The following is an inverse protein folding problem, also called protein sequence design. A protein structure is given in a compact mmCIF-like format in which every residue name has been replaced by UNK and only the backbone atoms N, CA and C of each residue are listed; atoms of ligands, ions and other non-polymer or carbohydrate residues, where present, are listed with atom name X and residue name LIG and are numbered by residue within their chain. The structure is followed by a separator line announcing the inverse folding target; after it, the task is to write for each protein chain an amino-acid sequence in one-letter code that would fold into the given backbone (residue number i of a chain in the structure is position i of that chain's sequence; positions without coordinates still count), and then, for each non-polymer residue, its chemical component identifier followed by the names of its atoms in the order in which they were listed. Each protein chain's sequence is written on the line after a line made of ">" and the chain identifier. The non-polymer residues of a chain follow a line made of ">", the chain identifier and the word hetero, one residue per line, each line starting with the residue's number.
data_IF_824330683189
#
_entry.id   IF_824330683189
#
_cell.length_a   1.000
_cell.length_b   1.000
_cell.length_c   1.000
_cell.angle_alpha   90.00
_cell.angle_beta   90.00
_cell.angle_gamma   90.00
#
_symmetry.space_group_name_H-M   'P 1'
#
loop_
_entity.id
_entity.type
_entity.pdbx_description
1 polymer ?
#
# COMPACT_ATOMS: atom_id res chain seq x y z
N UNK A 1 -38.31 -6.93 -4.99
CA UNK A 1 -37.13 -7.13 -5.27
C UNK A 1 -36.68 -5.92 -6.74
N UNK A 2 -36.05 -4.90 -6.28
CA UNK A 2 -35.89 -4.39 -7.26
C UNK A 2 -34.69 -4.07 -7.54
N UNK A 3 -34.68 -4.50 -8.23
CA UNK A 3 -32.68 -4.44 -9.30
C UNK A 3 -32.74 -2.92 -9.40
N UNK A 4 -31.04 -3.25 -8.74
CA UNK A 4 -30.03 -2.26 -9.02
C UNK A 4 -29.55 -2.29 -10.53
N UNK A 5 -30.58 -1.22 -11.64
CA UNK A 5 -29.95 -0.80 -12.46
C UNK A 5 -28.51 -0.43 -12.42
N UNK A 6 -27.58 -0.74 -12.33
CA UNK A 6 -25.91 0.26 -12.82
C UNK A 6 -26.73 1.26 -13.88
N UNK A 7 -26.88 2.78 -13.63
CA UNK A 7 -26.81 3.34 -14.22
C UNK A 7 -25.67 3.64 -15.01
N UNK A 8 -25.57 3.42 -16.52
CA UNK A 8 -24.25 3.33 -17.01
C UNK A 8 -24.09 5.04 -17.43
N UNK A 9 -23.74 5.65 -16.59
CA UNK A 9 -23.66 7.10 -17.17
C UNK A 9 -22.99 7.00 -18.64
N UNK A 10 -23.88 7.96 -19.71
CA UNK A 10 -23.22 7.95 -20.89
C UNK A 10 -22.10 8.96 -20.98
N UNK A 11 -20.54 8.35 -20.30
CA UNK A 11 -19.95 9.13 -20.71
C UNK A 11 -19.31 8.27 -21.68
N UNK A 12 -19.07 9.49 -22.63
CA UNK A 12 -18.04 9.12 -24.47
C UNK A 12 -17.44 8.07 -24.06
N UNK A 13 -17.60 6.40 -24.20
CA UNK A 13 -16.28 5.48 -24.26
C UNK A 13 -15.01 6.39 -24.89
N UNK A 14 -13.80 6.50 -24.36
CA UNK A 14 -12.69 7.48 -25.11
C UNK A 14 -12.40 6.87 -25.74
N UNK A 15 -11.98 7.33 -27.02
CA UNK A 15 -11.64 6.42 -28.39
C UNK A 15 -10.10 5.94 -27.74
N UNK A 16 -9.55 4.73 -28.66
CA UNK A 16 -8.39 4.06 -28.71
C UNK A 16 -7.06 4.67 -28.36
N UNK A 17 -7.10 6.33 -29.01
CA UNK A 17 -6.48 7.05 -29.07
C UNK A 17 -6.24 7.86 -27.50
N UNK A 18 -7.15 7.94 -27.14
CA UNK A 18 -7.24 8.75 -25.73
C UNK A 18 -7.00 8.08 -24.49
N UNK A 19 -8.07 6.80 -24.80
CA UNK A 19 -7.28 5.76 -24.07
C UNK A 19 -5.75 5.27 -23.86
N UNK A 20 -5.19 5.27 -24.66
CA UNK A 20 -3.78 4.95 -24.68
C UNK A 20 -3.03 6.26 -23.63
N UNK A 21 -3.08 7.65 -24.31
CA UNK A 21 -2.47 8.47 -24.05
C UNK A 21 -3.29 8.83 -22.73
N UNK A 22 -4.25 8.47 -22.20
CA UNK A 22 -4.40 8.40 -20.20
C UNK A 22 -3.67 7.08 -19.38
N UNK A 23 -3.78 6.11 -20.43
CA UNK A 23 -2.55 5.18 -19.37
C UNK A 23 -1.45 5.57 -19.60
N UNK A 24 -0.41 6.43 -20.93
CA UNK A 24 0.94 6.83 -20.87
C UNK A 24 0.70 7.71 -19.96
N UNK A 25 0.08 8.51 -19.60
CA UNK A 25 0.29 9.51 -18.80
C UNK A 25 -0.07 9.06 -17.22
N UNK A 26 -0.86 7.93 -16.75
CA UNK A 26 -0.58 7.17 -15.78
C UNK A 26 0.48 6.40 -15.29
N UNK A 27 1.16 5.92 -16.57
CA UNK A 27 2.36 4.96 -16.13
C UNK A 27 3.89 6.24 -15.99
N UNK A 28 3.73 7.44 -16.87
CA UNK A 28 4.79 8.85 -16.63
C UNK A 28 4.54 9.10 -15.31
N UNK A 29 3.54 9.40 -14.55
CA UNK A 29 3.06 10.03 -13.41
C UNK A 29 3.56 8.41 -12.43
N UNK A 30 3.56 7.41 -12.25
CA UNK A 30 3.47 6.46 -11.71
C UNK A 30 5.07 6.24 -11.23
N UNK A 31 6.03 6.55 -12.45
CA UNK A 31 7.13 6.55 -12.91
C UNK A 31 7.95 7.67 -12.24
N UNK A 32 7.29 9.09 -12.09
CA UNK A 32 7.46 10.20 -11.98
C UNK A 32 7.58 10.01 -10.17
N UNK A 33 6.05 9.58 -9.49
CA UNK A 33 6.14 8.99 -7.60
C UNK A 33 7.32 7.56 -7.84
N UNK A 34 8.14 7.36 -8.22
CA UNK A 34 8.60 6.04 -8.10
C UNK A 34 8.13 4.91 -7.84
N UNK A 35 6.65 4.78 -8.31
CA UNK A 35 5.75 3.28 -7.83
C UNK A 35 6.22 2.35 -8.95
N UNK A 36 6.52 1.66 -8.14
CA UNK A 36 7.29 0.08 -9.32
C UNK A 36 5.81 -0.92 -9.23
N UNK A 37 4.79 -1.03 -8.34
CA UNK A 37 3.75 -1.91 -8.34
C UNK A 37 2.61 -0.93 -8.28
N UNK A 38 1.45 -1.21 -8.59
CA UNK A 38 0.18 -0.89 -8.40
C UNK A 38 -0.73 -1.23 -9.12
N UNK A 39 -2.02 -2.04 -7.91
CA UNK A 39 -2.83 -2.66 -8.62
C UNK A 39 -3.73 -3.21 -7.68
N UNK A 40 -5.20 -3.80 -8.29
CA UNK A 40 -5.58 -4.38 -7.60
C UNK A 40 -6.19 -6.10 -7.69
N UNK A 41 -5.38 -6.40 -6.80
CA UNK A 41 -5.50 -8.26 -6.75
C UNK A 41 -6.48 -9.33 -6.30
N UNK A 42 -7.03 -9.73 -6.81
CA UNK A 42 -8.05 -11.08 -6.41
C UNK A 42 -7.29 -11.48 -5.43
N UNK A 43 -7.89 -12.37 -3.72
CA UNK A 43 -6.87 -13.20 -3.33
C UNK A 43 -7.90 -13.98 -3.00
N UNK A 44 -7.48 -15.39 -3.17
CA UNK A 44 -8.38 -16.65 -2.62
C UNK A 44 -8.92 -16.79 -0.91
N UNK A 45 -9.57 -16.85 -0.56
CA UNK A 45 -9.62 -16.98 0.84
C UNK A 45 -10.72 -18.30 1.40
N UNK A 46 -10.53 -18.78 2.39
CA UNK A 46 -11.58 -20.19 2.66
C UNK A 46 -13.16 -19.10 2.81
N UNK A 47 -13.52 -18.52 2.75
CA UNK A 47 -14.86 -17.93 2.81
C UNK A 47 -15.14 -17.02 1.33
N UNK A 48 -14.39 -17.11 0.20
CA UNK A 48 -14.57 -16.45 -1.34
C UNK A 48 -13.25 -15.26 -1.36
N UNK A 49 -13.89 -15.24 -2.54
CA UNK A 49 -12.83 -13.82 -2.99
C UNK A 49 -12.86 -12.77 -2.55
N UNK A 50 -11.53 -12.34 -1.93
CA UNK A 50 -11.12 -10.98 -1.43
C UNK A 50 -10.77 -10.48 -2.53
N UNK A 51 -10.50 -9.07 -2.38
CA UNK A 51 -9.79 -7.81 -3.21
C UNK A 51 -8.92 -7.09 -2.51
N UNK A 52 -7.39 -7.27 -2.80
CA UNK A 52 -6.34 -6.34 -2.07
C UNK A 52 -5.94 -5.27 -3.09
N UNK A 53 -5.77 -3.91 -2.53
CA UNK A 53 -4.81 -3.16 -3.45
C UNK A 53 -3.48 -3.18 -2.71
N UNK A 54 -2.83 -3.21 -3.75
CA UNK A 54 -1.13 -3.28 -3.13
C UNK A 54 -0.57 -1.98 -4.51
N UNK A 55 0.58 -1.38 -3.31
CA UNK A 55 0.85 -0.41 -4.14
C UNK A 55 2.97 -0.89 -3.56
N UNK A 56 3.57 -0.74 -4.56
CA UNK A 56 5.21 -0.58 -4.07
C UNK A 56 5.92 1.12 -4.67
N UNK A 57 6.19 1.10 -3.69
CA UNK A 57 7.46 2.62 -4.13
C UNK A 57 8.53 2.59 -3.66
N UNK A 58 9.61 3.01 -4.24
CA UNK A 58 10.78 3.79 -3.79
C UNK A 58 11.28 4.60 -3.24
N UNK A 59 11.40 5.65 -2.08
CA UNK A 59 11.31 6.88 -2.00
C UNK A 59 13.09 6.86 -1.70
N UNK A 60 13.44 7.84 -2.16
CA UNK A 60 14.97 8.52 -2.31
C UNK A 60 14.59 8.90 -0.52
N UNK A 61 15.47 9.03 0.07
CA UNK A 61 16.47 9.24 1.38
C UNK A 61 17.20 10.64 1.15
N UNK A 62 16.49 11.49 1.77
CA UNK A 62 17.22 13.15 1.82
C UNK A 62 18.42 12.90 2.99
N UNK A 63 19.48 11.97 2.15
CA UNK A 63 20.19 12.23 3.86
C UNK A 63 21.45 12.47 3.07
N UNK A 64 22.51 13.09 3.90
CA UNK A 64 23.79 13.70 3.95
C UNK A 64 24.61 12.69 3.81
N UNK A 65 24.93 11.94 4.57
CA UNK A 65 25.63 11.51 4.94
C UNK A 65 25.06 9.53 4.78
N UNK A 66 25.09 8.74 3.28
CA UNK A 66 24.55 8.25 2.98
C UNK A 66 25.47 6.65 3.53
N UNK A 67 26.78 6.41 3.93
CA UNK A 67 27.13 5.27 4.21
C UNK A 67 27.12 5.48 5.78
N UNK A 68 27.22 6.19 6.35
CA UNK A 68 26.16 6.54 7.60
C UNK A 68 25.16 6.02 7.59
N UNK A 69 24.14 6.13 7.10
CA UNK A 69 22.68 5.76 7.02
C UNK A 69 22.16 4.24 6.75
N UNK A 70 23.73 3.79 5.95
CA UNK A 70 23.73 2.51 5.40
C UNK A 70 23.82 1.42 6.81
N UNK A 71 25.31 2.23 7.40
CA UNK A 71 26.11 1.34 8.54
C UNK A 71 25.14 1.51 10.16
N UNK A 72 24.06 2.64 9.91
CA UNK A 72 22.89 2.15 10.58
C UNK A 72 21.28 1.91 10.12
N UNK A 73 21.06 1.22 9.62
CA UNK A 73 19.75 1.16 8.98
C UNK A 73 18.90 0.30 10.18
N UNK A 74 19.53 -0.02 11.39
CA UNK A 74 18.43 -0.10 12.93
C UNK A 74 18.33 1.17 13.49
N UNK A 75 19.18 2.29 13.80
CA UNK A 75 18.73 3.68 14.24
C UNK A 75 17.74 4.34 12.79
N UNK A 76 17.98 4.18 11.33
CA UNK A 76 17.07 4.57 10.46
C UNK A 76 15.69 4.00 10.57
N UNK A 77 15.43 2.87 10.39
CA UNK A 77 14.41 2.34 10.82
C UNK A 77 13.20 2.54 12.17
N UNK A 78 13.94 2.63 13.35
CA UNK A 78 13.44 3.87 14.34
C UNK A 78 12.73 5.21 14.18
N UNK A 79 14.17 5.78 13.64
CA UNK A 79 13.52 7.05 13.08
C UNK A 79 12.20 7.10 12.08
N UNK A 80 12.23 6.02 11.27
CA UNK A 80 11.15 6.02 10.63
C UNK A 80 9.79 5.61 11.39
N UNK A 81 10.24 4.59 11.90
CA UNK A 81 8.37 4.13 13.01
C UNK A 81 8.24 5.69 13.83
N UNK A 82 9.01 6.43 14.14
CA UNK A 82 8.48 7.47 14.97
C UNK A 82 7.27 8.64 14.16
N UNK A 83 8.09 8.56 12.61
CA UNK A 83 7.37 9.45 11.50
C UNK A 83 6.29 8.78 11.65
N UNK A 84 5.95 7.64 11.58
CA UNK A 84 4.93 6.93 11.10
C UNK A 84 3.87 6.64 12.39
N UNK A 85 4.46 6.75 13.24
CA UNK A 85 3.36 6.76 15.00
C UNK A 85 2.71 7.80 14.77
N UNK A 86 3.64 8.57 14.69
CA UNK A 86 2.98 10.47 14.99
C UNK A 86 2.29 10.96 13.83
N UNK A 87 2.50 9.88 12.67
CA UNK A 87 1.10 10.14 11.18
C UNK A 87 -0.18 9.42 11.68
N UNK A 88 -0.06 8.41 12.36
CA UNK A 88 -0.86 7.48 12.57
C UNK A 88 -0.89 7.36 14.02
N UNK A 89 -1.46 8.21 14.74
CA UNK A 89 -1.13 7.59 16.44
C UNK A 89 -2.22 6.14 16.33
N UNK A 90 -3.22 5.84 15.98
CA UNK A 90 -3.61 5.24 16.35
C UNK A 90 -3.51 3.78 15.61
N UNK A 91 -2.27 3.62 14.41
CA UNK A 91 -1.90 2.37 13.95
C UNK A 91 -1.17 1.61 14.79
N UNK A 92 -1.03 0.11 14.82
CA UNK A 92 0.21 -0.52 15.74
C UNK A 92 1.79 -0.16 14.74
N UNK A 93 3.01 0.23 15.47
CA UNK A 93 3.71 0.30 14.64
C UNK A 93 4.78 -0.57 15.02
N UNK A 94 5.50 -1.46 14.50
CA UNK A 94 6.68 -2.10 15.63
C UNK A 94 7.81 -2.82 14.28
N UNK A 95 8.79 -2.58 14.38
CA UNK A 95 10.57 -2.67 13.80
C UNK A 95 10.16 -4.18 13.68
N UNK A 96 10.63 -4.71 12.87
CA UNK A 96 10.84 -6.64 12.56
C UNK A 96 12.04 -6.55 12.29
N UNK A 97 12.53 -7.55 11.62
CA UNK A 97 13.62 -7.84 10.88
C UNK A 97 13.30 -8.73 9.84
N UNK A 98 13.54 -8.14 8.25
CA UNK A 98 13.20 -8.91 7.17
C UNK A 98 14.93 -9.50 6.68
N UNK A 99 14.98 -10.31 5.74
CA UNK A 99 16.13 -10.89 5.22
C UNK A 99 16.61 -9.58 4.54
N UNK A 100 15.91 -8.52 4.04
CA UNK A 100 16.76 -7.05 3.57
C UNK A 100 17.05 -6.31 4.57
N UNK A 101 16.72 -6.87 5.96
CA UNK A 101 17.10 -5.28 6.87
C UNK A 101 16.13 -5.60 7.50
N UNK A 102 16.36 -4.01 9.06
CA UNK A 102 15.17 -3.90 9.62
C UNK A 102 14.23 -3.25 8.65
N UNK A 103 12.52 -3.97 9.50
CA UNK A 103 11.67 -3.01 8.66
C UNK A 103 10.68 -2.36 9.52
N UNK A 104 10.00 -1.16 9.14
CA UNK A 104 9.06 -0.99 9.89
C UNK A 104 7.50 -1.60 9.24
N UNK A 105 6.52 -1.96 10.04
CA UNK A 105 5.22 -2.36 9.45
C UNK A 105 4.22 -2.05 10.87
N UNK A 106 3.37 -0.81 10.10
CA UNK A 106 2.33 -0.29 10.77
C UNK A 106 1.40 -0.99 9.81
N UNK A 107 -0.16 -1.39 11.33
CA UNK A 107 -1.02 -1.66 10.82
C UNK A 107 -1.71 -0.85 11.27
N UNK A 108 -2.99 -0.17 10.31
CA UNK A 108 -4.05 0.52 10.13
C UNK A 108 -5.55 -0.17 10.19
N UNK A 109 -6.09 -0.21 11.35
CA UNK A 109 -7.80 -1.13 11.45
C UNK A 109 -8.80 0.26 11.79
N UNK A 110 -9.47 0.45 10.70
CA UNK A 110 -10.62 1.81 10.58
C UNK A 110 -11.57 1.41 10.28
N UNK A 111 -12.88 2.28 9.63
CA UNK A 111 -14.07 1.94 9.34
C UNK A 111 -14.27 3.46 8.66
N UNK A 112 -15.15 3.09 7.57
CA UNK A 112 -15.99 4.64 6.93
C UNK A 112 -17.25 3.89 7.21
N UNK A 113 -18.15 4.88 7.91
CA UNK A 113 -19.40 5.13 8.36
C UNK A 113 -20.49 6.10 7.72
N UNK A 114 -21.30 5.63 6.81
CA UNK A 114 -21.79 6.51 6.16
C UNK A 114 -23.63 6.50 6.47
N UNK A 115 -23.87 7.84 6.97
CA UNK A 115 -24.88 8.20 7.88
C UNK A 115 -26.14 7.60 7.37
N UNK A 116 -27.42 6.94 8.10
CA UNK A 116 -28.87 6.41 7.10
C UNK A 116 -28.97 7.62 5.94
N UNK A 117 -28.86 8.96 6.75
CA UNK A 117 -30.20 10.05 5.73
C UNK A 117 -29.18 10.25 4.46
N UNK A 118 -28.16 9.68 4.05
CA UNK A 118 -26.97 10.06 2.94
C UNK A 118 -27.22 8.46 1.90
N UNK A 119 -27.45 7.57 2.41
CA UNK A 119 -27.60 6.16 1.95
C UNK A 119 -29.04 5.91 1.65
N UNK A 120 -29.83 6.37 1.98
CA UNK A 120 -31.53 5.95 2.18
C UNK A 120 -31.96 4.69 2.32
N UNK A 121 -31.10 4.51 3.67
CA UNK A 121 -30.93 3.11 4.55
C UNK A 121 -31.42 3.38 5.58
N UNK A 122 -32.13 2.57 6.47
CA UNK A 122 -32.72 2.32 7.79
C UNK A 122 -31.90 2.09 8.69
N UNK A 123 -30.27 1.92 8.19
CA UNK A 123 -28.78 1.53 9.26
C UNK A 123 -28.25 2.10 8.30
N UNK A 124 -27.18 2.62 9.34
CA UNK A 124 -25.72 3.18 8.90
C UNK A 124 -24.51 2.08 8.16
N UNK A 125 -23.95 2.05 6.83
CA UNK A 125 -23.43 1.52 6.09
C UNK A 125 -21.87 1.72 6.68
N UNK A 126 -21.29 0.57 7.62
CA UNK A 126 -19.88 0.65 7.94
C UNK A 126 -19.54 -0.16 6.69
N UNK A 127 -18.31 0.55 6.15
CA UNK A 127 -17.34 -0.04 5.60
C UNK A 127 -15.85 -0.49 6.20
N UNK A 128 -15.35 -1.39 6.42
CA UNK A 128 -14.01 -1.67 7.35
C UNK A 128 -12.83 -1.69 6.19
N UNK A 129 -12.00 -1.21 6.91
CA UNK A 129 -10.96 -0.68 6.34
C UNK A 129 -9.85 -1.30 6.43
N UNK A 130 -8.84 -1.90 6.04
CA UNK A 130 -7.92 -2.70 6.65
C UNK A 130 -6.35 -2.08 5.67
N UNK A 131 -5.37 -2.44 6.75
CA UNK A 131 -4.60 -1.63 5.92
C UNK A 131 -2.85 -2.00 6.50
N UNK A 132 -1.82 -2.45 5.88
CA UNK A 132 -1.04 -2.81 6.67
C UNK A 132 0.75 -1.98 5.43
N UNK A 133 1.03 -1.03 6.51
CA UNK A 133 2.27 -0.42 5.56
C UNK A 133 3.30 -0.74 5.91
N UNK A 134 4.38 -1.27 5.61
CA UNK A 134 5.92 -2.06 5.50
C UNK A 134 7.04 -0.96 4.74
N UNK A 135 7.81 -0.36 5.93
CA UNK A 135 8.73 0.67 5.01
C UNK A 135 10.08 -0.18 5.41
N UNK A 136 10.42 -0.59 4.71
CA UNK A 136 12.23 -1.12 4.58
C UNK A 136 13.56 -0.27 3.90
N UNK A 137 14.12 0.87 4.81
CA UNK A 137 15.50 1.64 4.58
C UNK A 137 16.19 -0.06 3.80
N UNK A 138 16.66 0.70 2.45
CA UNK A 138 17.07 -0.47 1.91
C UNK A 138 18.91 -0.47 2.47
N UNK A 139 19.46 -1.26 1.69
CA UNK A 139 21.19 -1.36 2.17
C UNK A 139 21.82 -0.56 1.87
N UNK A 140 21.41 0.38 1.04
CA UNK A 140 22.40 1.61 0.66
C UNK A 140 22.46 3.21 1.21
N UNK A 141 21.88 2.89 2.47
CA UNK A 141 21.07 4.11 3.16
C UNK A 141 20.43 5.64 2.09
N UNK A 142 20.18 5.00 1.14
CA UNK A 142 19.75 6.33 0.35
C UNK A 142 17.79 5.84 -0.10
N UNK A 143 17.67 4.88 0.33
CA UNK A 143 15.98 4.54 -0.36
C UNK A 143 15.45 3.61 0.71
N UNK A 144 13.66 4.01 0.29
CA UNK A 144 13.41 3.48 1.44
C UNK A 144 11.85 2.86 0.90
N UNK A 145 11.69 1.59 0.75
CA UNK A 145 11.00 1.02 0.21
C UNK A 145 9.70 1.06 0.66
N UNK A 146 8.56 1.42 -0.22
CA UNK A 146 7.56 1.23 0.67
C UNK A 146 6.43 0.25 0.31
N UNK A 147 5.80 -0.30 1.23
CA UNK A 147 4.91 -2.01 0.52
C UNK A 147 3.57 -1.15 1.69
N UNK A 148 2.28 -1.09 0.72
CA UNK A 148 1.33 -0.37 0.96
C UNK A 148 0.40 -1.60 0.85
N UNK A 149 -0.24 -2.09 1.24
CA UNK A 149 -1.54 -3.42 1.15
C UNK A 149 -2.58 -3.15 1.78
N UNK A 150 -3.87 -2.44 1.08
CA UNK A 150 -5.28 -2.50 2.03
C UNK A 150 -6.31 -3.32 1.35
N UNK A 151 -7.57 -3.37 2.33
CA UNK A 151 -8.71 -4.29 1.50
C UNK A 151 -10.00 -3.35 2.64
N UNK A 152 -11.30 -3.79 1.79
CA UNK A 152 -12.06 -3.76 2.38
C UNK A 152 -12.98 -4.97 2.71
N UNK A 153 -12.44 -6.30 2.45
CA UNK A 153 -12.59 -7.38 3.24
C UNK A 153 -11.69 -7.94 4.13
N UNK A 154 -13.05 -7.96 5.73
CA UNK A 154 -12.91 -8.23 7.08
C UNK A 154 -11.98 -10.06 7.46
N UNK A 155 -12.59 -10.52 6.14
CA UNK A 155 -12.82 -12.11 6.25
C UNK A 155 -10.95 -12.30 5.38
N UNK A 156 -10.83 -11.80 4.31
CA UNK A 156 -10.08 -11.63 3.40
C UNK A 156 -8.76 -11.04 4.40
N UNK A 157 -8.55 -10.24 5.54
CA UNK A 157 -7.74 -9.49 6.01
C UNK A 157 -6.42 -10.51 6.54
N UNK A 158 -6.77 -11.99 6.97
CA UNK A 158 -6.19 -12.58 7.45
C UNK A 158 -5.25 -13.08 6.53
N UNK A 159 -5.41 -13.61 5.37
CA UNK A 159 -5.05 -14.06 4.43
C UNK A 159 -3.86 -13.19 3.50
N UNK A 160 -4.32 -11.88 3.62
CA UNK A 160 -3.97 -10.86 2.79
C UNK A 160 -2.99 -10.22 3.50
N UNK A 161 -2.71 -10.20 4.48
CA UNK A 161 -1.65 -9.56 5.31
C UNK A 161 -0.49 -10.50 5.52
N UNK A 162 -0.77 -11.81 5.64
CA UNK A 162 0.39 -12.53 5.44
C UNK A 162 0.67 -12.48 4.15
N UNK A 163 -0.15 -12.63 3.10
CA UNK A 163 0.58 -12.12 1.88
C UNK A 163 1.37 -11.40 1.52
N UNK A 164 1.38 -10.31 2.38
CA UNK A 164 1.80 -8.77 2.33
C UNK A 164 3.06 -8.82 3.12
N UNK A 165 3.10 -9.65 4.47
CA UNK A 165 4.16 -10.07 5.63
C UNK A 165 5.51 -11.10 3.92
N UNK A 166 4.69 -11.85 3.54
CA UNK A 166 5.68 -12.84 2.91
C UNK A 166 6.86 -12.39 1.64
N UNK A 167 5.34 -11.11 0.98
CA UNK A 167 5.82 -10.63 -0.06
C UNK A 167 7.29 -9.60 0.31
N UNK A 168 7.11 -8.90 1.12
CA UNK A 168 8.08 -7.88 2.29
C UNK A 168 9.41 -8.86 2.65
N UNK A 169 8.78 -10.14 2.98
CA UNK A 169 9.43 -11.34 3.40
C UNK A 169 10.64 -11.87 2.14
N UNK A 170 10.13 -11.45 0.83
CA UNK A 170 10.95 -11.67 -0.76
C UNK A 170 11.18 -10.85 -1.12
N UNK A 171 11.45 -9.65 -0.30
CA UNK A 171 12.65 -8.49 -1.14
C UNK A 171 13.89 -8.62 -0.72
N UNK A 172 14.63 -8.77 -2.09
CA UNK A 172 16.13 -8.98 -2.53
C UNK A 172 16.88 -7.49 -2.65
N UNK A 173 17.94 -7.20 -2.24
CA UNK A 173 18.83 -6.16 -2.72
C UNK A 173 19.28 -6.64 -3.32
N UNK A 174 19.96 -6.96 -4.71
CA UNK A 174 21.07 -7.24 -5.66
C UNK A 174 21.64 -5.83 -5.97
N UNK A 175 22.23 -5.86 -5.35
CA UNK A 175 23.69 -4.63 -5.09
C UNK A 175 23.69 -3.94 -6.67
N UNK A 176 22.97 -4.12 -7.65
CA UNK A 176 23.07 -3.52 -8.99
C UNK A 176 23.12 -2.08 -8.78
N UNK A 177 24.37 -1.58 -8.88
CA UNK A 177 24.68 -0.05 -9.00
C UNK A 177 23.91 0.47 -10.18
N UNK A 178 22.30 1.37 -9.97
CA UNK A 178 22.57 2.34 -11.60
C UNK A 178 23.39 2.75 -12.11
N UNK A 179 23.89 2.35 -13.25
CA UNK A 179 24.62 3.56 -14.30
C UNK A 179 23.95 3.62 -14.79
#
# INVERSE_FOLDING_TARGET
>A
MDGYLLQTSDHPVPDVEQTVRGVIGILDLLGALNVALTGKFAVATPEGPATATVVVAMHPLQVEDPEAAAADLAGLATAVREIVQRRAPYSETRVVALPAGPAVVGVVLGEFRLPPERTGSDAEVVIPSYRVQILIPLPTGEHLLALDVSTTSAYGWPTIARHAVAAAGSVRFDGCRLT
#
